data_IF_864935215941
#
_entry.id   IF_864935215941
#
_cell.length_a   1.000
_cell.length_b   1.000
_cell.length_c   1.000
_cell.angle_alpha   90.00
_cell.angle_beta   90.00
_cell.angle_gamma   90.00
#
_symmetry.space_group_name_H-M   'P 1'
#
loop_
_entity.id
_entity.type
_entity.pdbx_description
1 polymer ?
#
# COMPACT_ATOMS: atom_id res chain seq x y z
N UNK A 1 5.11 26.42 -15.46
CA UNK A 1 6.38 25.27 -15.67
C UNK A 1 7.32 25.77 -15.23
N UNK A 2 7.95 25.17 -14.29
CA UNK A 2 9.22 25.15 -14.03
C UNK A 2 10.18 24.59 -14.91
N UNK A 3 11.35 25.34 -15.25
CA UNK A 3 12.21 24.77 -16.26
C UNK A 3 12.33 23.04 -15.53
N UNK A 4 12.94 22.58 -16.55
CA UNK A 4 13.64 21.13 -16.16
C UNK A 4 14.83 21.19 -15.35
N UNK A 5 15.30 21.32 -14.10
CA UNK A 5 16.60 21.25 -13.79
C UNK A 5 17.34 20.07 -13.64
N UNK A 6 18.06 20.38 -15.45
CA UNK A 6 19.13 18.53 -16.03
C UNK A 6 19.82 18.67 -15.50
N UNK A 7 20.02 18.43 -14.36
CA UNK A 7 21.32 17.96 -13.18
C UNK A 7 20.74 17.19 -12.23
N UNK A 8 19.30 17.10 -11.87
CA UNK A 8 18.36 16.50 -10.75
C UNK A 8 18.09 15.18 -11.85
N UNK A 9 17.83 13.87 -10.76
CA UNK A 9 17.28 13.06 -11.41
C UNK A 9 15.85 13.51 -11.29
N UNK A 10 14.88 12.60 -12.32
CA UNK A 10 13.65 12.44 -12.75
C UNK A 10 12.57 11.03 -11.91
N UNK A 11 12.02 11.80 -11.10
CA UNK A 11 11.11 11.03 -10.62
C UNK A 11 10.00 10.49 -11.63
N UNK A 12 9.05 9.58 -11.70
CA UNK A 12 8.07 9.15 -12.15
C UNK A 12 7.06 8.86 -11.08
N UNK A 13 5.79 9.50 -11.20
CA UNK A 13 4.69 9.29 -10.22
C UNK A 13 4.00 8.15 -10.78
N UNK A 14 3.71 7.29 -10.44
CA UNK A 14 2.44 6.27 -11.21
C UNK A 14 1.37 6.40 -10.43
N UNK A 15 0.20 7.05 -10.69
CA UNK A 15 -1.35 7.05 -10.16
C UNK A 15 -1.84 6.28 -10.78
N UNK A 16 -2.93 5.02 -10.53
CA UNK A 16 -3.92 3.91 -10.87
C UNK A 16 -4.93 5.30 -10.35
N UNK A 17 -6.32 5.21 -11.35
CA UNK A 17 -7.18 5.75 -11.30
C UNK A 17 -8.11 4.86 -11.62
N UNK A 18 -9.44 4.61 -11.04
CA UNK A 18 -10.89 4.42 -11.08
C UNK A 18 -11.96 4.73 -10.19
N UNK A 19 -12.71 5.32 -11.29
CA UNK A 19 -14.31 6.19 -10.13
C UNK A 19 -13.77 7.18 -8.92
N UNK A 20 -12.81 8.10 -9.43
CA UNK A 20 -12.12 9.16 -8.26
C UNK A 20 -12.31 10.34 -8.64
N UNK A 21 -13.67 10.91 -9.29
CA UNK A 21 -13.90 12.12 -9.98
C UNK A 21 -13.77 13.52 -8.65
N UNK A 22 -14.48 13.14 -7.64
CA UNK A 22 -14.38 13.60 -6.18
C UNK A 22 -12.93 14.43 -6.17
N UNK A 23 -12.04 13.45 -6.04
CA UNK A 23 -10.87 13.38 -5.23
C UNK A 23 -9.38 13.53 -6.49
N UNK A 24 -9.56 13.27 -7.69
CA UNK A 24 -8.79 13.25 -8.85
C UNK A 24 -7.74 14.43 -8.71
N UNK A 25 -8.60 15.82 -8.98
CA UNK A 25 -7.73 16.65 -9.09
C UNK A 25 -7.00 17.29 -8.29
N UNK A 26 -7.50 17.12 -6.46
CA UNK A 26 -6.50 17.70 -5.89
C UNK A 26 -5.30 16.52 -5.27
N UNK A 27 -5.62 15.25 -6.15
CA UNK A 27 -4.57 14.42 -5.35
C UNK A 27 -3.44 14.49 -7.11
N UNK A 28 -3.84 15.41 -8.08
CA UNK A 28 -3.15 15.26 -9.68
C UNK A 28 -2.14 16.62 -9.04
N UNK A 29 -3.10 17.64 -8.00
CA UNK A 29 -2.07 18.85 -7.96
C UNK A 29 -1.27 18.56 -6.93
N UNK A 30 -1.53 17.88 -5.90
CA UNK A 30 -0.72 17.36 -4.91
C UNK A 30 0.57 16.79 -5.34
N UNK A 31 1.00 16.03 -5.89
CA UNK A 31 2.16 15.73 -7.42
C UNK A 31 2.74 16.78 -8.19
N UNK A 32 1.62 17.85 -8.53
CA UNK A 32 2.37 18.73 -9.90
C UNK A 32 3.02 20.02 -8.87
N UNK A 33 2.35 19.99 -7.38
CA UNK A 33 2.80 21.03 -7.01
C UNK A 33 3.78 20.88 -6.04
N UNK A 34 4.58 19.49 -6.36
CA UNK A 34 5.73 19.49 -5.61
C UNK A 34 7.10 20.43 -5.85
N UNK A 35 8.33 20.74 -4.70
CA UNK A 35 8.60 21.49 -4.70
C UNK A 35 10.47 21.38 -5.80
N UNK A 36 9.96 19.59 -6.21
CA UNK A 36 10.92 19.33 -7.13
C UNK A 36 10.76 19.14 -8.28
N UNK A 37 11.69 19.81 -8.80
CA UNK A 37 11.68 20.31 -10.64
C UNK A 37 11.12 19.40 -11.38
N UNK A 38 11.71 17.78 -11.29
CA UNK A 38 11.89 16.73 -12.04
C UNK A 38 11.40 15.68 -11.85
N UNK A 39 9.90 16.24 -11.80
CA UNK A 39 8.86 14.83 -11.97
C UNK A 39 7.73 15.15 -13.35
N UNK A 40 7.91 13.59 -13.81
CA UNK A 40 6.87 13.41 -14.70
C UNK A 40 5.37 12.82 -13.90
N UNK A 41 4.25 12.85 -14.59
CA UNK A 41 3.36 12.12 -13.70
C UNK A 41 2.50 11.44 -14.25
N UNK A 42 2.32 9.96 -14.33
CA UNK A 42 1.55 9.47 -14.92
C UNK A 42 0.63 8.58 -14.58
N UNK A 43 -0.76 8.88 -15.06
CA UNK A 43 -2.10 8.51 -14.57
C UNK A 43 -2.61 7.41 -15.85
N UNK A 44 -2.78 6.56 -14.92
CA UNK A 44 -3.89 5.21 -15.70
C UNK A 44 -5.13 5.32 -14.97
N UNK A 45 -5.99 5.44 -15.69
CA UNK A 45 -7.20 5.50 -15.78
C UNK A 45 -7.76 4.18 -16.45
N UNK A 46 -8.06 3.00 -15.48
CA UNK A 46 -8.67 1.99 -15.01
C UNK A 46 -10.25 1.96 -15.51
N UNK A 47 -10.01 2.69 -16.67
CA UNK A 47 -11.74 2.08 -16.73
C UNK A 47 -13.18 2.97 -16.55
N UNK A 48 -12.65 4.20 -15.70
CA UNK A 48 -13.67 5.20 -15.11
C UNK A 48 -14.86 5.65 -15.86
N UNK A 49 -16.32 5.76 -14.97
CA UNK A 49 -17.49 5.79 -15.45
C UNK A 49 -18.03 7.11 -14.79
N UNK A 50 -17.19 7.71 -13.99
CA UNK A 50 -17.77 8.63 -13.08
C UNK A 50 -17.21 10.18 -13.33
N UNK A 51 -16.50 10.65 -14.23
CA UNK A 51 -16.56 11.69 -14.97
C UNK A 51 -14.70 11.97 -14.57
N UNK A 52 -14.03 11.01 -14.19
CA UNK A 52 -12.82 10.86 -13.67
C UNK A 52 -11.82 11.43 -14.79
N UNK A 53 -12.04 10.41 -16.25
CA UNK A 53 -11.04 10.84 -16.83
C UNK A 53 -11.40 12.13 -18.30
N UNK A 54 -12.35 12.94 -17.84
CA UNK A 54 -12.98 14.37 -17.97
C UNK A 54 -11.54 15.03 -17.34
N UNK A 55 -11.73 15.19 -15.99
CA UNK A 55 -11.14 16.03 -15.09
C UNK A 55 -9.62 15.78 -15.47
N UNK A 56 -9.53 14.78 -15.90
CA UNK A 56 -7.99 14.36 -16.25
C UNK A 56 -7.56 15.05 -17.54
N UNK A 57 -8.43 14.83 -18.28
CA UNK A 57 -8.00 15.85 -19.73
C UNK A 57 -7.90 17.06 -19.80
N UNK A 58 -8.54 17.70 -18.91
CA UNK A 58 -8.06 19.16 -18.55
C UNK A 58 -6.69 19.62 -18.30
N UNK A 59 -6.09 18.46 -17.69
CA UNK A 59 -4.57 18.69 -17.08
C UNK A 59 -3.41 18.85 -18.25
N UNK A 60 -3.93 17.98 -20.08
CA UNK A 60 -3.29 18.20 -20.92
C UNK A 60 -2.16 17.98 -21.07
N UNK A 61 -0.81 18.56 -21.13
CA UNK A 61 0.54 17.98 -21.22
C UNK A 61 1.38 17.69 -19.77
N UNK A 62 0.39 18.40 -18.89
CA UNK A 62 1.11 18.15 -17.22
C UNK A 62 1.13 17.12 -17.15
N UNK A 63 0.65 16.27 -16.94
CA UNK A 63 0.89 14.97 -16.69
C UNK A 63 1.01 13.83 -18.47
N UNK A 64 1.12 12.54 -18.25
CA UNK A 64 0.89 11.57 -19.31
C UNK A 64 -0.44 10.54 -19.28
N UNK A 65 -1.37 10.66 -19.19
CA UNK A 65 -2.63 9.80 -19.62
C UNK A 65 -2.53 8.97 -20.08
N UNK A 66 -3.25 7.03 -19.13
CA UNK A 66 -2.87 6.30 -19.93
C UNK A 66 -4.78 5.69 -19.66
N UNK A 67 -5.30 5.33 -20.33
CA UNK A 67 -6.66 4.54 -19.92
C UNK A 67 -6.58 2.99 -20.76
N UNK A 68 -7.11 2.21 -19.94
CA UNK A 68 -7.14 0.55 -19.97
C UNK A 68 -8.73 0.57 -19.72
N UNK A 69 -9.09 -0.86 -19.67
CA UNK A 69 -10.46 -1.48 -19.28
C UNK A 69 -10.07 -1.95 -18.00
N UNK A 70 -10.92 -1.98 -17.13
CA UNK A 70 -10.96 -2.28 -15.62
C UNK A 70 -10.03 -3.61 -15.57
N UNK A 71 -9.01 -3.85 -15.03
CA UNK A 71 -8.31 -5.26 -14.59
C UNK A 71 -7.79 -5.01 -13.18
N UNK A 72 -8.06 -4.02 -12.32
CA UNK A 72 -7.51 -3.50 -10.73
C UNK A 72 -6.02 -2.94 -10.91
N UNK A 73 -5.83 -2.40 -9.61
CA UNK A 73 -4.65 -1.06 -9.20
C UNK A 73 -3.50 -1.98 -9.71
N UNK A 74 -3.08 -3.49 -9.56
CA UNK A 74 -1.77 -3.89 -10.31
C UNK A 74 -1.34 -3.73 -11.21
N UNK A 75 -2.41 -3.98 -12.41
CA UNK A 75 -2.26 -3.62 -13.99
C UNK A 75 -1.95 -2.30 -14.18
N UNK A 76 -3.24 -1.72 -13.31
CA UNK A 76 -2.74 -0.20 -13.73
C UNK A 76 -1.27 0.33 -13.01
N UNK A 77 -0.81 -0.03 -12.28
CA UNK A 77 0.30 0.36 -11.77
C UNK A 77 1.67 -0.19 -12.52
N UNK A 78 1.27 -1.10 -13.20
CA UNK A 78 2.25 -1.61 -13.83
C UNK A 78 2.34 -0.87 -15.35
N UNK A 79 0.99 -1.22 -15.56
CA UNK A 79 1.06 -0.13 -17.11
C UNK A 79 1.54 1.29 -17.35
N UNK A 80 1.51 2.26 -15.98
CA UNK A 80 2.26 3.44 -15.81
C UNK A 80 3.89 3.13 -15.62
N UNK A 81 4.17 2.08 -14.84
CA UNK A 81 6.03 1.66 -15.10
C UNK A 81 6.05 1.46 -16.00
N UNK A 82 5.61 0.93 -16.96
CA UNK A 82 6.29 0.89 -17.98
C UNK A 82 6.30 1.68 -18.82
N UNK A 83 5.40 2.70 -18.94
CA UNK A 83 6.00 4.12 -19.32
C UNK A 83 6.80 5.10 -18.91
N UNK A 84 6.79 4.92 -17.39
CA UNK A 84 8.03 5.71 -16.47
C UNK A 84 9.33 5.74 -17.10
N UNK A 85 9.95 7.18 -16.96
CA UNK A 85 11.37 7.27 -17.42
C UNK A 85 12.11 7.90 -16.43
N UNK A 86 11.24 8.02 -15.28
CA UNK A 86 12.36 8.39 -13.82
C UNK A 86 13.52 7.31 -13.29
N UNK A 87 14.66 8.06 -12.67
CA UNK A 87 15.66 7.06 -12.15
C UNK A 87 15.19 6.39 -10.85
N UNK A 88 13.85 7.07 -10.52
CA UNK A 88 13.11 6.89 -9.50
C UNK A 88 11.54 6.65 -9.63
N UNK A 89 11.09 5.87 -8.89
CA UNK A 89 9.28 5.52 -9.13
C UNK A 89 8.72 5.58 -8.00
N UNK A 90 7.73 6.55 -8.06
CA UNK A 90 7.23 6.57 -6.27
C UNK A 90 5.68 6.45 -7.28
N UNK A 91 4.53 6.03 -5.52
CA UNK A 91 3.23 6.19 -5.94
C UNK A 91 2.23 6.50 -5.54
N UNK A 92 1.23 6.75 -5.91
CA UNK A 92 0.25 7.64 -5.23
C UNK A 92 -1.12 7.20 -5.50
N UNK A 93 -2.03 6.54 -4.82
CA UNK A 93 -3.48 6.69 -5.09
C UNK A 93 -4.48 7.95 -5.38
N UNK A 94 -5.32 7.74 -6.28
CA UNK A 94 -6.14 9.23 -6.81
C UNK A 94 -6.78 9.45 -6.14
N UNK A 95 -7.23 9.21 -4.62
CA UNK A 95 -7.96 9.66 -3.65
C UNK A 95 -7.04 10.20 -2.98
N UNK A 96 -5.70 9.90 -2.77
CA UNK A 96 -4.88 10.65 -1.49
C UNK A 96 -3.79 11.71 -1.72
N UNK A 97 -3.46 12.15 -1.09
CA UNK A 97 -2.73 14.20 -1.12
C UNK A 97 -1.41 13.57 -0.32
N UNK A 98 -0.34 14.37 -1.40
CA UNK A 98 0.96 14.19 -1.21
C UNK A 98 1.10 15.38 -0.82
N UNK A 99 1.74 15.60 0.80
CA UNK A 99 2.06 17.29 1.29
C UNK A 99 3.84 17.58 0.62
N UNK A 100 4.05 18.82 0.35
CA UNK A 100 5.12 19.65 0.12
C UNK A 100 6.34 18.77 0.91
N UNK A 101 7.43 18.90 -0.53
CA UNK A 101 8.49 18.48 0.32
C UNK A 101 9.06 16.93 0.38
N UNK A 102 7.90 16.02 0.04
CA UNK A 102 7.74 14.74 -0.14
C UNK A 102 8.82 14.70 -1.01
N UNK A 103 8.87 14.83 -2.11
CA UNK A 103 9.80 14.15 -3.16
C UNK A 103 11.07 14.51 -2.54
N UNK A 104 11.30 16.24 -2.91
CA UNK A 104 12.43 16.27 -2.64
C UNK A 104 13.37 15.76 -1.39
N UNK A 105 12.97 15.33 -0.12
CA UNK A 105 13.44 14.56 0.88
C UNK A 105 14.10 13.12 0.74
N UNK A 106 13.11 12.69 0.10
CA UNK A 106 13.54 11.04 -0.52
C UNK A 106 14.32 10.76 -1.63
N UNK A 107 14.24 12.24 -2.68
CA UNK A 107 15.76 11.81 -3.73
C UNK A 107 16.93 12.53 -2.46
N UNK A 108 16.93 13.46 -2.00
CA UNK A 108 17.88 13.77 -1.26
C UNK A 108 18.45 12.48 -0.65
N UNK A 109 17.58 11.80 0.15
CA UNK A 109 18.36 10.66 1.38
C UNK A 109 18.78 9.67 0.48
N UNK A 110 17.94 9.63 -0.47
CA UNK A 110 18.35 8.36 -1.21
C UNK A 110 19.56 8.47 -2.10
N UNK A 111 19.86 9.34 -2.67
CA UNK A 111 21.31 10.04 -3.24
C UNK A 111 22.22 10.37 -2.56
N UNK A 112 22.00 10.74 -1.37
CA UNK A 112 23.56 10.35 -0.16
C UNK A 112 23.16 8.89 0.58
N UNK A 113 22.27 8.28 0.13
CA UNK A 113 22.82 6.63 0.11
C UNK A 113 22.18 5.34 -1.30
N UNK A 114 23.46 5.73 -1.91
CA UNK A 114 23.33 4.39 -3.16
C UNK A 114 22.76 3.57 -2.62
N UNK A 115 23.35 3.05 -1.88
CA UNK A 115 23.21 1.53 -1.61
C UNK A 115 21.55 0.91 -1.14
N UNK A 116 20.63 2.17 -0.81
CA UNK A 116 19.28 1.75 -0.03
C UNK A 116 18.76 2.00 -1.95
N UNK A 117 18.00 0.82 -2.39
CA UNK A 117 16.77 0.88 -3.21
C UNK A 117 15.47 1.57 -3.27
N UNK A 118 14.92 1.57 -1.84
CA UNK A 118 13.85 1.80 -1.33
C UNK A 118 13.30 2.40 -0.28
N UNK A 119 12.69 3.74 -0.43
CA UNK A 119 12.01 4.75 1.13
C UNK A 119 11.00 4.92 1.01
N UNK A 120 10.27 4.80 1.80
CA UNK A 120 9.06 5.32 2.60
C UNK A 120 9.16 6.46 3.70
N UNK A 121 7.90 6.85 4.23
CA UNK A 121 7.96 7.83 5.25
C UNK A 121 6.51 7.29 5.49
N UNK A 122 6.12 8.07 6.74
CA UNK A 122 4.49 8.26 7.43
C UNK A 122 3.52 8.74 7.01
N UNK A 123 2.35 8.77 7.50
CA UNK A 123 1.35 9.14 6.34
C UNK A 123 0.11 9.89 7.86
N UNK A 124 -0.72 10.56 7.38
CA UNK A 124 -1.73 10.62 8.69
C UNK A 124 -3.34 10.45 8.05
N UNK A 125 -4.00 9.18 8.43
CA UNK A 125 -5.32 9.50 8.05
C UNK A 125 -6.56 10.42 8.17
N UNK A 126 -6.93 11.01 6.69
CA UNK A 126 -7.14 12.14 6.56
C UNK A 126 -8.98 11.50 7.01
N UNK A 127 -9.73 11.86 7.47
CA UNK A 127 -11.21 12.35 7.90
C UNK A 127 -12.26 12.64 7.56
N UNK A 128 -12.96 13.20 6.97
CA UNK A 128 -14.05 13.85 7.03
C UNK A 128 -14.48 14.49 8.01
N UNK A 129 -14.61 15.83 8.47
CA UNK A 129 -15.69 16.34 9.47
C UNK A 129 -16.98 15.79 9.56
N UNK A 130 -18.01 16.45 10.19
CA UNK A 130 -19.19 15.54 10.49
C UNK A 130 -20.11 16.55 9.27
N UNK A 131 -19.49 17.73 8.56
CA UNK A 131 -20.25 17.79 7.75
C UNK A 131 -19.70 16.92 6.26
N UNK A 132 -19.11 15.99 6.02
CA UNK A 132 -18.48 15.36 5.19
C UNK A 132 -17.70 16.38 4.15
N UNK A 133 -16.55 17.29 4.84
CA UNK A 133 -15.55 18.32 3.99
C UNK A 133 -14.46 18.04 4.94
N UNK A 134 -13.25 17.78 3.70
CA UNK A 134 -11.85 16.91 4.01
C UNK A 134 -11.26 18.69 3.97
N UNK A 135 -11.22 18.99 5.73
CA UNK A 135 -10.13 19.88 5.84
C UNK A 135 -8.70 19.57 6.18
N UNK A 136 -7.82 19.98 5.80
CA UNK A 136 -6.40 19.88 5.54
C UNK A 136 -6.05 20.24 6.85
N UNK A 137 -5.65 19.41 7.75
CA UNK A 137 -4.98 19.50 8.79
C UNK A 137 -3.70 20.66 9.03
N UNK A 138 -4.01 21.62 9.88
CA UNK A 138 -2.71 22.93 9.87
C UNK A 138 -0.94 22.18 10.00
N UNK A 139 -1.33 20.90 10.17
CA UNK A 139 -0.07 20.08 10.45
C UNK A 139 0.24 19.93 9.02
N UNK A 140 -0.10 19.52 8.02
CA UNK A 140 -0.42 19.49 6.56
C UNK A 140 0.28 20.56 5.42
N UNK A 141 1.18 21.34 5.84
CA UNK A 141 1.15 22.67 5.05
C UNK A 141 2.51 22.39 4.29
N UNK A 142 3.36 21.13 4.53
CA UNK A 142 4.18 20.58 4.20
C UNK A 142 4.96 19.36 4.75
N UNK A 143 5.93 18.38 4.67
CA UNK A 143 6.62 17.57 5.28
C UNK A 143 7.16 17.86 6.49
N UNK A 144 6.96 17.31 7.65
CA UNK A 144 7.40 17.21 9.25
C UNK A 144 7.38 15.65 9.93
N UNK A 145 8.37 16.41 10.84
CA UNK A 145 9.17 15.15 11.85
C UNK A 145 7.45 14.72 12.21
N UNK A 146 7.72 12.91 11.67
CA UNK A 146 7.10 12.28 12.45
C UNK A 146 7.06 12.27 13.93
N UNK A 147 8.22 11.99 14.52
CA UNK A 147 8.65 11.99 15.98
C UNK A 147 9.37 13.08 16.27
N UNK A 148 9.44 14.15 16.86
CA UNK A 148 10.43 14.94 17.41
C UNK A 148 12.16 14.91 17.82
N UNK A 149 11.72 13.87 18.10
CA UNK A 149 13.64 13.00 18.61
C UNK A 149 14.79 13.26 17.81
N UNK A 150 14.94 14.25 16.59
CA UNK A 150 15.75 14.54 15.84
C UNK A 150 16.32 13.64 14.70
N UNK A 151 15.86 12.63 14.79
CA UNK A 151 16.55 11.40 13.97
C UNK A 151 15.79 11.56 12.66
N UNK A 152 16.88 11.51 11.87
CA UNK A 152 16.31 11.21 10.07
C UNK A 152 15.11 9.71 10.01
N UNK A 153 15.36 9.03 10.52
CA UNK A 153 15.05 7.90 10.26
C UNK A 153 14.41 7.11 11.47
N UNK A 154 13.73 6.01 11.03
CA UNK A 154 12.42 5.34 12.16
C UNK A 154 13.27 3.86 12.20
N UNK A 155 13.48 3.66 13.13
CA UNK A 155 14.63 2.48 13.40
C UNK A 155 13.66 1.46 12.97
N UNK A 156 12.42 1.13 13.51
CA UNK A 156 11.37 -0.17 12.77
C UNK A 156 11.26 -0.03 11.71
N UNK A 157 11.26 1.06 11.01
CA UNK A 157 10.84 1.07 9.73
C UNK A 157 12.39 0.76 8.67
N UNK A 158 13.38 0.80 9.22
CA UNK A 158 14.81 0.64 8.21
C UNK A 158 15.80 -0.67 8.66
N UNK A 159 16.50 -0.86 7.34
CA UNK A 159 17.15 -2.10 7.35
C UNK A 159 16.60 -3.11 6.52
N UNK A 160 17.35 -4.06 6.92
CA UNK A 160 16.57 -5.20 5.73
C UNK A 160 15.26 -5.35 6.50
N UNK A 161 14.59 -5.49 5.66
CA UNK A 161 12.58 -5.30 6.57
C UNK A 161 11.96 -6.48 6.49
N UNK A 162 12.53 -7.77 5.51
CA UNK A 162 11.99 -8.89 5.06
C UNK A 162 11.20 -9.71 6.61
N UNK A 163 11.96 -9.78 7.39
CA UNK A 163 12.00 -10.67 8.66
C UNK A 163 10.18 -9.94 9.42
N UNK A 164 10.45 -8.72 9.51
CA UNK A 164 9.61 -7.77 10.08
C UNK A 164 7.88 -7.36 8.68
N UNK A 165 8.43 -7.48 7.60
CA UNK A 165 7.19 -7.67 6.81
C UNK A 165 6.35 -8.98 7.20
N UNK A 166 7.10 -10.04 7.42
CA UNK A 166 5.90 -11.04 7.45
C UNK A 166 4.69 -11.11 8.29
N UNK A 167 5.22 -10.09 9.48
CA UNK A 167 4.20 -9.64 10.24
C UNK A 167 3.16 -8.48 9.95
N UNK A 168 3.35 -7.80 8.83
CA UNK A 168 2.58 -7.25 8.40
C UNK A 168 2.92 -5.93 7.68
N UNK A 169 2.56 -5.43 6.49
CA UNK A 169 2.81 -4.47 5.43
C UNK A 169 3.28 -2.98 6.54
N UNK A 170 4.34 -2.65 6.45
CA UNK A 170 5.13 -1.22 7.02
C UNK A 170 5.25 -0.36 6.15
N UNK A 171 5.48 -0.24 5.03
CA UNK A 171 5.33 0.87 4.03
C UNK A 171 3.47 0.88 3.49
N UNK A 172 2.97 2.05 3.35
CA UNK A 172 1.91 2.41 2.39
C UNK A 172 2.41 2.90 1.39
N UNK A 173 1.86 1.87 0.21
CA UNK A 173 1.76 2.59 -0.92
C UNK A 173 1.92 3.91 -1.36
N UNK A 174 1.21 5.01 -1.08
CA UNK A 174 1.34 6.48 -0.99
C UNK A 174 2.91 7.33 -0.54
N UNK A 175 3.34 6.64 0.24
CA UNK A 175 4.66 7.64 0.60
C UNK A 175 5.92 6.71 0.13
N UNK A 176 5.93 5.30 -0.73
CA UNK A 176 7.07 4.83 -1.17
C UNK A 176 7.67 5.61 -2.31
N UNK A 177 8.88 5.15 -2.62
CA UNK A 177 10.11 5.92 -3.66
C UNK A 177 10.69 4.32 -3.68
N UNK A 178 11.30 4.20 -4.67
CA UNK A 178 11.96 3.02 -5.50
C UNK A 178 12.99 3.68 -6.56
N UNK A 179 14.10 2.98 -6.14
CA UNK A 179 14.90 2.84 -7.71
C UNK A 179 14.22 2.40 -8.63
N UNK A 180 14.80 2.94 -9.71
CA UNK A 180 14.58 2.19 -11.49
C UNK A 180 15.10 0.92 -11.33
N UNK A 181 16.25 0.58 -11.00
CA UNK A 181 16.41 -1.19 -11.18
C UNK A 181 16.43 -1.54 -10.35
N UNK A 182 15.61 -1.42 -9.14
CA UNK A 182 15.27 -1.91 -8.32
C UNK A 182 14.09 -2.16 -8.69
N UNK A 183 13.10 -1.48 -9.41
CA UNK A 183 11.74 -1.54 -9.62
C UNK A 183 11.72 -3.25 -10.74
N UNK A 184 12.72 -3.06 -11.91
CA UNK A 184 13.12 -3.89 -12.71
C UNK A 184 13.27 -5.05 -12.22
N UNK A 185 14.05 -5.39 -10.99
CA UNK A 185 14.52 -6.45 -10.50
C UNK A 185 13.42 -7.00 -9.60
N UNK A 186 12.41 -6.27 -9.05
CA UNK A 186 11.63 -6.98 -7.70
C UNK A 186 10.27 -7.32 -9.23
N UNK A 187 10.52 -7.08 -10.25
CA UNK A 187 9.42 -6.96 -11.53
C UNK A 187 7.84 -6.61 -11.52
N UNK A 188 6.97 -6.78 -11.50
CA UNK A 188 5.71 -6.30 -12.06
C UNK A 188 4.74 -6.53 -10.63
N UNK A 189 3.81 -6.06 -10.20
CA UNK A 189 2.63 -6.10 -8.96
C UNK A 189 2.13 -7.01 -9.71
N UNK A 190 1.57 -8.13 -9.03
CA UNK A 190 0.75 -9.28 -9.17
C UNK A 190 -0.34 -8.94 -9.43
N UNK A 191 -0.91 -9.60 -10.92
CA UNK A 191 -2.47 -8.76 -11.17
C UNK A 191 -3.35 -9.82 -10.55
N UNK A 192 -3.05 -11.40 -10.21
CA UNK A 192 -3.77 -12.07 -9.62
C UNK A 192 -4.24 -11.78 -8.00
N UNK A 193 -3.55 -10.69 -7.35
CA UNK A 193 -3.70 -10.21 -6.25
C UNK A 193 -4.66 -9.01 -5.88
N UNK A 194 -5.90 -9.24 -5.95
CA UNK A 194 -6.90 -7.94 -5.67
C UNK A 194 -7.18 -7.39 -4.88
N UNK A 195 -6.55 -8.01 -3.52
CA UNK A 195 -5.47 -7.11 -2.73
C UNK A 195 -4.54 -7.80 -1.87
N UNK A 196 -3.28 -6.52 -1.15
CA UNK A 196 -2.01 -7.19 -0.97
C UNK A 196 -1.64 -7.31 -2.10
N UNK A 197 -1.55 -6.83 -3.04
CA UNK A 197 -0.50 -6.60 -4.35
C UNK A 197 0.96 -5.83 -3.62
N UNK A 198 0.38 -5.30 -2.87
CA UNK A 198 1.26 -3.98 -2.79
C UNK A 198 2.38 -4.19 -1.52
N UNK A 199 1.99 -5.42 -0.50
CA UNK A 199 2.37 -6.31 0.45
C UNK A 199 3.17 -7.24 -0.13
N UNK A 200 2.70 -7.88 -1.01
CA UNK A 200 3.56 -8.86 -2.07
C UNK A 200 5.02 -8.34 -2.47
N UNK A 201 4.72 -7.06 -3.21
CA UNK A 201 5.53 -6.27 -3.39
C UNK A 201 6.89 -5.79 -2.57
N UNK A 202 6.21 -4.92 -1.70
CA UNK A 202 7.47 -4.50 -0.56
C UNK A 202 8.24 -5.85 0.05
N UNK A 203 7.51 -7.22 0.24
CA UNK A 203 7.94 -8.34 0.59
C UNK A 203 9.16 -8.37 -0.29
N UNK A 204 8.92 -8.88 -1.56
CA UNK A 204 9.68 -9.08 -2.96
C UNK A 204 10.95 -8.06 -2.94
N UNK A 205 10.73 -6.87 -2.75
CA UNK A 205 11.99 -5.62 -2.92
C UNK A 205 12.45 -5.65 -1.73
N UNK A 206 12.26 -5.80 -0.01
CA UNK A 206 13.10 -6.11 1.02
C UNK A 206 13.97 -7.35 0.78
N UNK A 207 13.63 -7.96 -0.20
CA UNK A 207 14.68 -9.48 -0.46
C UNK A 207 15.84 -9.06 -1.40
N UNK A 208 16.12 -7.52 -1.58
CA UNK A 208 17.17 -7.35 -2.80
C UNK A 208 17.75 -5.53 -2.41
N UNK A 209 17.42 -5.47 -1.20
CA UNK A 209 17.73 -4.09 -0.98
C UNK A 209 17.18 -4.06 0.59
N UNK A 210 17.85 -2.77 1.26
CA UNK A 210 17.89 -2.54 2.84
C UNK A 210 17.12 -1.56 2.29
N UNK A 211 15.93 -1.06 3.10
CA UNK A 211 14.49 -0.31 2.78
C UNK A 211 14.83 0.63 4.37
N UNK A 212 14.59 2.03 4.09
CA UNK A 212 14.67 3.34 5.19
C UNK A 212 12.82 3.87 4.90
N UNK A 213 12.32 3.92 6.53
CA UNK A 213 11.58 4.52 6.84
C UNK A 213 12.25 6.24 7.65
N UNK A 214 12.03 7.22 6.35
CA UNK A 214 12.03 8.78 6.99
C UNK A 214 11.54 8.43 8.14
N UNK A 215 11.84 9.72 8.75
CA UNK A 215 10.97 10.43 10.16
C UNK A 215 10.64 11.47 9.59
N UNK A 216 9.50 10.82 8.42
CA UNK A 216 8.81 12.29 8.27
C UNK A 216 7.33 12.41 7.89
N UNK A 217 6.31 12.80 8.10
CA UNK A 217 4.79 12.40 7.23
C UNK A 217 4.86 13.30 6.29
N UNK A 218 4.86 12.72 5.02
CA UNK A 218 4.45 13.21 3.54
C UNK A 218 3.32 13.05 2.71
N UNK A 219 2.33 12.49 3.68
CA UNK A 219 1.16 12.10 2.44
C UNK A 219 -0.44 12.05 3.82
N UNK A 220 -1.19 12.45 3.59
CA UNK A 220 -2.67 12.63 3.73
C UNK A 220 -3.43 11.11 2.99
N UNK A 221 -3.62 9.97 4.25
CA UNK A 221 -4.43 8.96 3.45
C UNK A 221 -5.87 9.38 3.69
N UNK A 222 -6.99 9.46 2.64
CA UNK A 222 -8.15 9.92 2.70
C UNK A 222 -9.06 8.61 3.28
N UNK A 223 -9.87 8.93 4.31
CA UNK A 223 -10.44 7.78 4.45
C UNK A 223 -12.27 8.64 4.02
N UNK A 224 -12.56 8.12 3.10
CA UNK A 224 -13.82 8.42 2.49
C UNK A 224 -14.92 7.30 2.44
N UNK A 225 -16.30 7.11 2.56
CA UNK A 225 -17.17 5.60 2.42
C UNK A 225 -17.42 5.49 1.18
N UNK A 226 -17.12 6.29 -0.05
CA UNK A 226 -17.31 5.62 -1.64
C UNK A 226 -15.67 5.07 -2.02
N UNK A 227 -15.72 4.10 -2.63
CA UNK A 227 -14.11 3.97 -2.79
C UNK A 227 -13.39 3.31 -2.22
N UNK A 228 -13.04 3.29 -0.90
CA UNK A 228 -12.47 2.86 0.20
C UNK A 228 -13.19 1.04 -0.16
N UNK A 229 -12.21 0.44 -0.32
CA UNK A 229 -12.30 -1.22 -0.41
C UNK A 229 -12.49 -1.80 1.21
N UNK A 230 -14.43 -1.24 0.92
CA UNK A 230 -15.09 -1.27 2.56
C UNK A 230 -15.27 -2.67 2.57
N UNK A 231 -15.95 -3.48 1.20
CA UNK A 231 -16.54 -4.97 0.92
C UNK A 231 -15.05 -5.67 1.86
N UNK A 232 -15.37 -6.69 2.87
CA UNK A 232 -14.52 -7.15 2.96
C UNK A 232 -14.20 -8.93 2.57
N UNK A 233 -12.76 -9.26 2.10
CA UNK A 233 -12.91 -10.51 0.84
C UNK A 233 -13.29 -11.39 1.01
N UNK A 234 -13.57 -11.88 -0.04
CA UNK A 234 -13.70 -13.55 0.77
C UNK A 234 -12.44 -14.69 -0.09
N UNK A 235 -11.42 -14.04 0.21
CA UNK A 235 -9.97 -14.50 0.13
C UNK A 235 -9.13 -13.70 1.53
N UNK A 236 -8.67 -15.07 1.85
CA UNK A 236 -7.40 -14.31 2.91
C UNK A 236 -6.44 -13.69 2.25
N UNK A 237 -6.50 -12.65 1.86
CA UNK A 237 -4.87 -12.18 1.02
C UNK A 237 -3.74 -11.74 1.67
N UNK A 238 -3.95 -11.38 3.00
CA UNK A 238 -2.73 -11.38 4.43
C UNK A 238 -2.53 -12.43 3.95
N UNK A 239 -3.32 -13.98 4.13
CA UNK A 239 -2.66 -15.28 4.67
C UNK A 239 -2.06 -15.50 3.54
N UNK A 240 -2.44 -15.89 2.33
CA UNK A 240 -2.04 -16.20 0.91
C UNK A 240 -0.49 -15.49 0.69
N UNK A 241 -0.23 -14.03 0.57
CA UNK A 241 0.71 -13.39 0.58
C UNK A 241 2.06 -14.16 1.52
N UNK A 242 1.83 -14.05 2.54
CA UNK A 242 2.87 -14.71 3.38
C UNK A 242 3.10 -15.78 3.32
N UNK A 243 1.55 -16.50 2.89
CA UNK A 243 2.37 -18.60 2.94
C UNK A 243 3.21 -18.77 1.61
N UNK A 244 3.03 -17.78 0.61
CA UNK A 244 3.66 -17.87 -0.32
C UNK A 244 5.00 -17.10 -0.63
N UNK A 245 5.65 -15.93 0.03
CA UNK A 245 6.80 -15.67 0.00
C UNK A 245 7.16 -16.96 1.37
N UNK A 246 6.61 -17.45 2.50
CA UNK A 246 7.29 -18.19 3.06
C UNK A 246 7.44 -19.72 2.17
N UNK A 247 6.96 -19.93 1.10
CA UNK A 247 7.27 -21.21 0.21
C UNK A 247 8.05 -20.96 -0.45
N UNK A 248 8.66 -19.26 -1.07
CA UNK A 248 9.37 -19.08 -2.03
C UNK A 248 11.04 -18.96 -1.37
N UNK A 249 10.79 -18.14 -0.18
CA UNK A 249 12.80 -17.72 0.54
C UNK A 249 12.38 -18.45 1.91
N UNK A 250 11.36 -19.16 2.53
CA UNK A 250 11.42 -19.62 4.23
C UNK A 250 11.53 -18.27 5.11
N UNK A 251 11.87 -18.73 6.24
CA UNK A 251 12.21 -17.45 7.19
C UNK A 251 13.26 -16.76 7.88
N UNK A 252 14.45 -17.52 6.90
CA UNK A 252 15.86 -16.58 6.63
C UNK A 252 15.64 -14.77 5.99
N UNK A 253 15.96 -13.53 6.69
CA UNK A 253 15.82 -12.68 5.88
C UNK A 253 17.30 -12.28 5.00
N UNK A 254 17.57 -11.52 4.42
CA UNK A 254 18.84 -11.20 3.43
C UNK A 254 19.93 -10.79 4.24
N UNK A 255 19.96 -9.97 5.42
CA UNK A 255 20.59 -9.71 6.60
C UNK A 255 20.86 -10.85 7.31
N UNK A 256 20.49 -11.62 7.21
CA UNK A 256 20.80 -13.52 7.95
C UNK A 256 20.01 -13.48 9.23
N UNK A 257 19.13 -12.28 9.36
CA UNK A 257 17.52 -12.32 10.68
C UNK A 257 17.14 -13.82 10.34
N UNK A 258 17.03 -14.75 11.68
CA UNK A 258 15.73 -15.74 11.55
C UNK A 258 14.61 -15.94 12.39
N UNK A 259 13.44 -15.67 11.42
CA UNK A 259 11.92 -15.64 12.17
C UNK A 259 11.69 -17.00 12.87
N UNK A 260 11.09 -17.42 14.07
CA UNK A 260 11.58 -18.55 15.01
C UNK A 260 9.74 -19.06 14.20
N UNK A 261 10.15 -20.58 14.18
CA UNK A 261 8.62 -21.03 13.27
C UNK A 261 7.55 -21.08 14.35
N UNK A 262 7.43 -21.03 15.99
CA UNK A 262 6.60 -20.61 16.52
C UNK A 262 5.85 -18.97 16.39
N UNK A 263 6.86 -18.14 15.70
CA UNK A 263 6.46 -16.55 15.42
C UNK A 263 5.61 -17.08 14.03
N UNK A 264 6.02 -17.68 13.16
CA UNK A 264 5.35 -17.27 11.87
C UNK A 264 3.88 -18.02 12.15
N UNK A 265 3.95 -19.42 12.55
CA UNK A 265 2.32 -20.43 13.20
C UNK A 265 1.92 -19.61 14.05
N UNK A 266 1.99 -18.32 15.03
CA UNK A 266 1.10 -17.90 15.39
C UNK A 266 0.51 -16.55 14.81
N UNK A 267 1.48 -15.95 13.93
CA UNK A 267 1.19 -14.79 13.16
C UNK A 267 0.20 -15.37 11.85
N UNK A 268 0.43 -16.79 11.40
CA UNK A 268 -0.74 -17.04 10.33
C UNK A 268 -1.83 -17.67 11.26
N UNK A 269 -2.09 -18.29 12.39
CA UNK A 269 -2.94 -18.36 13.13
C UNK A 269 -4.14 -16.98 13.07
N UNK A 270 -3.15 -15.90 14.22
CA UNK A 270 -4.02 -15.10 14.10
C UNK A 270 -4.96 -14.03 12.61
N UNK A 271 -4.01 -13.95 11.74
CA UNK A 271 -4.19 -13.16 10.08
C UNK A 271 -5.43 -14.46 10.55
N UNK A 272 -5.50 -15.97 10.18
CA UNK A 272 -6.75 -16.52 10.00
C UNK A 272 -8.04 -16.42 11.11
N UNK A 273 -7.91 -16.42 12.09
CA UNK A 273 -8.69 -15.71 13.31
C UNK A 273 -9.43 -14.27 12.96
N UNK A 274 -8.51 -13.18 12.82
CA UNK A 274 -8.97 -12.44 12.28
C UNK A 274 -9.61 -12.17 11.03
N UNK A 275 -9.44 -12.67 10.13
CA UNK A 275 -10.52 -13.01 9.03
C UNK A 275 -11.89 -14.07 9.27
N UNK A 276 -11.75 -15.11 9.91
CA UNK A 276 -13.02 -16.06 10.35
C UNK A 276 -13.46 -14.94 11.27
N UNK A 277 -13.23 -14.03 12.62
CA UNK A 277 -13.86 -13.18 12.83
C UNK A 277 -15.03 -12.44 12.34
N UNK A 278 -14.36 -11.40 11.41
CA UNK A 278 -15.01 -10.64 10.39
C UNK A 278 -16.27 -11.75 9.65
N UNK A 279 -15.67 -12.65 9.18
CA UNK A 279 -16.65 -13.53 8.55
C UNK A 279 -17.87 -14.15 9.35
N UNK A 280 -17.56 -14.10 10.73
CA UNK A 280 -18.65 -14.45 11.90
C UNK A 280 -19.51 -13.67 11.91
N UNK A 281 -19.21 -12.25 11.74
CA UNK A 281 -19.88 -11.42 12.31
C UNK A 281 -20.92 -10.80 11.35
N UNK A 282 -19.99 -10.40 10.11
CA UNK A 282 -20.42 -9.27 8.81
C UNK A 282 -20.51 -10.30 7.82
N UNK A 283 -20.36 -11.38 7.33
CA UNK A 283 -19.72 -12.30 5.84
C UNK A 283 -20.68 -13.40 6.06
N UNK A 284 -19.58 -14.90 5.75
CA UNK A 284 -20.14 -15.74 5.34
C UNK A 284 -19.57 -16.60 6.48
N UNK A 285 -20.36 -17.42 7.34
CA UNK A 285 -20.27 -18.25 8.67
C UNK A 285 -19.28 -19.44 8.11
N UNK A 286 -19.66 -19.78 6.42
CA UNK A 286 -18.52 -21.00 5.76
C UNK A 286 -17.14 -20.81 5.57
N UNK A 287 -16.93 -19.52 5.36
CA UNK A 287 -15.38 -18.80 5.01
C UNK A 287 -15.03 -18.46 6.71
N UNK A 288 -15.85 -18.31 7.61
CA UNK A 288 -15.52 -18.06 9.18
C UNK A 288 -15.39 -19.46 9.68
N UNK A 289 -15.86 -20.49 9.33
CA UNK A 289 -15.85 -21.75 9.66
C UNK A 289 -14.11 -22.00 9.28
N UNK A 290 -13.64 -22.09 7.47
CA UNK A 290 -12.72 -22.51 7.34
C UNK A 290 -11.84 -22.22 7.79
N UNK A 291 -11.76 -20.74 7.92
CA UNK A 291 -10.69 -19.90 8.46
C UNK A 291 -10.44 -20.21 10.50
N UNK A 292 -11.24 -19.98 10.57
CA UNK A 292 -10.80 -20.78 12.25
C UNK A 292 -10.39 -21.80 12.11
N UNK A 293 -10.93 -22.91 11.39
CA UNK A 293 -10.07 -24.56 11.69
C UNK A 293 -8.48 -24.44 10.89
N UNK A 294 -8.23 -23.46 10.06
CA UNK A 294 -7.00 -23.23 9.86
C UNK A 294 -6.21 -22.42 10.90
N UNK A 295 -7.12 -21.41 11.57
CA UNK A 295 -6.48 -21.72 12.82
C UNK A 295 -6.26 -22.11 14.03
N UNK A 296 -6.91 -22.94 14.14
CA UNK A 296 -6.60 -24.27 15.58
C UNK A 296 -5.66 -25.40 15.33
N UNK A 297 -5.92 -25.32 13.72
CA UNK A 297 -4.41 -26.54 13.35
C UNK A 297 -3.12 -25.75 13.23
N UNK A 298 -2.98 -24.40 13.20
CA UNK A 298 -1.90 -23.46 13.54
C UNK A 298 -1.69 -23.14 15.25
N UNK A 299 -2.81 -22.80 16.06
CA UNK A 299 -2.85 -22.22 17.24
C UNK A 299 -3.71 -23.34 18.09
N UNK A 300 -3.46 -24.91 18.30
CA UNK A 300 -4.70 -25.42 18.84
C UNK A 300 -4.53 -25.13 20.28
N UNK A 301 -3.86 -24.29 20.85
CA UNK A 301 -4.05 -24.19 22.27
C UNK A 301 -5.61 -22.79 23.07
N UNK A 302 -5.82 -22.46 21.51
CA UNK A 302 -6.32 -20.71 21.38
C UNK A 302 -7.87 -21.50 21.68
N UNK A 303 -8.35 -21.15 22.76
CA UNK A 303 -9.57 -21.37 23.52
C UNK A 303 -10.29 -20.62 22.27
N UNK A 304 -10.47 -19.45 22.11
CA UNK A 304 -11.24 -18.77 21.72
C UNK A 304 -11.45 -19.28 20.32
N UNK A 305 -10.45 -19.78 19.39
CA UNK A 305 -10.43 -20.28 18.12
C UNK A 305 -11.15 -21.21 18.07
N UNK A 306 -11.60 -22.52 19.06
CA UNK A 306 -12.38 -23.20 18.90
C UNK A 306 -13.82 -23.18 19.03
N UNK A 307 -13.84 -22.27 20.14
CA UNK A 307 -15.24 -21.82 20.63
C UNK A 307 -15.71 -21.27 19.00
N UNK A 308 -15.09 -20.25 18.76
CA UNK A 308 -15.61 -19.54 17.13
C UNK A 308 -15.55 -20.36 16.15
N UNK A 309 -15.19 -21.54 16.05
CA UNK A 309 -15.13 -23.23 15.05
C UNK A 309 -16.35 -23.48 14.74
N UNK A 310 -16.82 -23.86 16.48
CA UNK A 310 -17.89 -24.32 16.99
C UNK A 310 -19.09 -23.42 16.71
N UNK A 311 -19.07 -22.69 16.74
CA UNK A 311 -20.04 -21.60 16.80
C UNK A 311 -20.59 -20.96 15.27
N UNK A 312 -19.54 -20.89 14.06
CA UNK A 312 -19.34 -20.93 12.66
C UNK A 312 -19.92 -21.81 12.04
N UNK A 313 -19.44 -23.49 12.86
CA UNK A 313 -19.99 -24.47 11.70
C UNK A 313 -21.76 -24.42 12.50
N UNK A 314 -22.11 -24.67 13.16
CA UNK A 314 -23.42 -24.16 14.00
C UNK A 314 -24.60 -23.11 12.89
N UNK A 315 -23.70 -22.22 12.86
CA UNK A 315 -24.83 -20.88 11.98
C UNK A 315 -24.25 -20.83 10.28
N UNK A 316 -23.53 -21.84 10.05
CA UNK A 316 -23.38 -22.38 8.32
C UNK A 316 -24.33 -23.70 8.26
N UNK A 317 -24.74 -24.65 9.05
CA UNK A 317 -25.86 -25.44 9.20
C UNK A 317 -27.09 -25.00 9.12
N UNK A 318 -27.51 -24.32 9.81
CA UNK A 318 -28.79 -23.30 10.33
C UNK A 318 -29.48 -22.28 9.62
N UNK A 319 -28.28 -22.42 8.26
CA UNK A 319 -28.79 -21.31 7.13
C UNK A 319 -28.98 -20.03 7.06
N UNK A 320 -28.84 -19.60 8.71
CA UNK A 320 -29.57 -17.98 8.77
C UNK A 320 -28.44 -16.85 8.32
N UNK A 321 -28.37 -16.88 6.79
CA UNK A 321 -27.89 -15.53 6.22
C UNK A 321 -28.68 -14.55 6.97
N UNK A 322 -28.42 -13.63 7.28
CA UNK A 322 -28.68 -12.40 7.71
C UNK A 322 -29.41 -12.15 6.50
N UNK A 323 -30.43 -11.76 6.08
CA UNK A 323 -31.19 -11.06 4.53
C UNK A 323 -30.59 -9.62 4.24
N UNK A 324 -29.62 -9.08 4.02
CA UNK A 324 -29.55 -7.62 3.68
C UNK A 324 -30.38 -6.98 3.14
#
# INVERSE_FOLDING_TARGET
>A
MTARDDDKPLVSVVMPAYNTAAYIAESVDSVLDQDYPNVELIVVDDGSTDGTIEILREYGDRLRLLTQQNQGAAVARNAGIAQSQGDYIAFIDSDDVWLPGKVAAQVEHMDRHPEIGMTFTAWHNWKPDPSGTFQKPDAAKGAHPMNPDGKPLLDRGSGWLYNRLLFGSLPHTITVMMRRDLVERVGQFDPELKRGQDYDYWLRASRLTEIHQLNLVTALYRLHGEGCITKYPDTNYEFEVVRKTLGRWGRVGPGGEQTSRGAIRRRLAETCFSFGYHHYWEGDPRLAARSFLQSTLRDPWSVSTWAYLVLSAGKSLTGRRKAR
#
